data_IF_560551078632
#
_entry.id   IF_560551078632
#
_cell.length_a   1.000
_cell.length_b   1.000
_cell.length_c   1.000
_cell.angle_alpha   90.00
_cell.angle_beta   90.00
_cell.angle_gamma   90.00
#
_symmetry.space_group_name_H-M   'P 1'
#
loop_
_entity.id
_entity.type
_entity.pdbx_description
1 polymer ?
#
# COMPACT_ATOMS: atom_id res chain seq x y z
N UNK A 1 8.35 -22.06 3.61
CA UNK A 1 8.50 -22.87 4.36
C UNK A 1 10.02 -23.07 4.46
N UNK A 2 10.21 -23.30 5.63
CA UNK A 2 10.93 -23.41 6.33
C UNK A 2 12.36 -25.14 6.29
N UNK A 3 13.21 -25.23 5.69
CA UNK A 3 14.18 -26.45 5.63
C UNK A 3 14.83 -27.09 6.90
N UNK A 4 14.31 -27.93 6.65
CA UNK A 4 14.25 -28.98 8.25
C UNK A 4 15.90 -28.76 8.78
N UNK A 5 16.92 -29.18 7.85
CA UNK A 5 18.29 -29.14 7.79
C UNK A 5 18.63 -27.44 8.65
N UNK A 6 18.16 -26.50 8.33
CA UNK A 6 18.00 -25.02 9.71
C UNK A 6 17.65 -25.30 10.60
N UNK A 7 16.46 -25.79 10.68
CA UNK A 7 16.06 -26.16 12.11
C UNK A 7 17.01 -27.03 13.35
N UNK A 8 17.96 -27.89 12.56
CA UNK A 8 18.60 -29.03 13.18
C UNK A 8 19.91 -28.21 13.63
N UNK A 9 20.45 -27.13 12.56
CA UNK A 9 21.80 -26.64 12.53
C UNK A 9 21.99 -25.14 13.43
N UNK A 10 20.37 -24.84 13.72
CA UNK A 10 19.73 -23.84 14.67
C UNK A 10 20.52 -22.45 14.00
N UNK A 11 19.80 -22.44 12.69
CA UNK A 11 20.04 -20.85 11.68
C UNK A 11 18.56 -20.70 11.93
N UNK A 12 17.67 -21.13 12.27
CA UNK A 12 16.51 -20.87 11.91
C UNK A 12 15.35 -21.55 13.74
N UNK A 13 15.24 -21.03 14.52
CA UNK A 13 13.99 -21.17 15.13
C UNK A 13 13.08 -21.62 15.14
N UNK A 14 12.19 -21.47 14.00
CA UNK A 14 10.70 -22.40 14.27
C UNK A 14 10.84 -22.47 12.64
N UNK A 15 9.34 -23.27 11.89
CA UNK A 15 9.02 -23.41 10.94
C UNK A 15 7.94 -22.00 10.48
N UNK A 16 8.07 -21.13 11.42
CA UNK A 16 7.29 -20.13 11.53
C UNK A 16 6.19 -19.98 12.23
N UNK A 17 5.66 -20.75 12.87
CA UNK A 17 4.88 -20.92 14.43
C UNK A 17 4.87 -20.10 15.28
N UNK A 18 6.34 -19.96 15.45
CA UNK A 18 6.85 -19.09 16.48
C UNK A 18 6.69 -17.26 16.11
N UNK A 19 6.71 -17.13 14.96
CA UNK A 19 6.42 -16.06 14.66
C UNK A 19 4.65 -15.62 14.00
N UNK A 20 3.99 -16.41 13.94
CA UNK A 20 2.59 -16.46 13.74
C UNK A 20 1.78 -16.19 15.48
N UNK A 21 2.56 -16.75 16.25
CA UNK A 21 1.78 -16.71 17.83
C UNK A 21 2.59 -15.52 18.32
N UNK A 22 3.91 -14.90 18.00
CA UNK A 22 3.84 -13.56 18.30
C UNK A 22 3.52 -12.58 17.48
N UNK A 23 2.99 -12.35 16.55
CA UNK A 23 2.25 -11.66 15.39
C UNK A 23 0.67 -11.67 16.16
N UNK A 24 0.49 -12.89 16.78
CA UNK A 24 -1.11 -13.04 17.49
C UNK A 24 -1.02 -12.43 18.32
N UNK A 25 0.07 -12.07 18.95
CA UNK A 25 0.29 -11.80 20.45
C UNK A 25 -0.04 -10.45 20.58
N UNK A 26 0.75 -9.61 19.67
CA UNK A 26 1.21 -8.57 19.47
C UNK A 26 -0.13 -7.98 18.88
N UNK A 27 -0.64 -8.87 17.89
CA UNK A 27 -1.89 -7.82 17.58
C UNK A 27 -3.49 -8.10 18.88
N UNK A 28 -3.26 -8.83 20.01
CA UNK A 28 -3.99 -8.80 20.53
C UNK A 28 -3.97 -7.70 21.87
N UNK A 29 -2.48 -8.07 22.49
CA UNK A 29 -1.61 -6.57 23.12
C UNK A 29 -1.64 -5.73 22.69
N UNK A 30 -2.37 -4.94 21.66
CA UNK A 30 -2.19 -3.45 20.64
C UNK A 30 -3.62 -3.08 21.01
N UNK A 31 -4.02 -1.96 22.21
CA UNK A 31 -5.35 -2.02 22.62
C UNK A 31 -5.83 -1.41 21.32
N UNK A 32 -5.80 -0.12 20.73
CA UNK A 32 -5.79 0.02 19.54
C UNK A 32 -6.28 -1.30 18.53
N UNK A 33 -5.65 -2.17 18.14
CA UNK A 33 -6.32 -3.18 17.40
C UNK A 33 -7.47 -3.73 17.88
N UNK A 34 -7.51 -3.69 19.27
CA UNK A 34 -8.74 -4.95 20.09
C UNK A 34 -9.75 -3.96 20.17
N UNK A 35 -9.52 -2.68 20.04
CA UNK A 35 -11.12 -1.97 20.13
C UNK A 35 -11.36 -2.00 19.00
N UNK A 36 -11.03 -2.12 17.17
CA UNK A 36 -11.28 -2.06 15.79
C UNK A 36 -10.86 -3.09 15.30
N UNK A 37 -11.11 -4.43 16.39
CA UNK A 37 -11.36 -6.07 15.97
C UNK A 37 -13.38 -5.89 15.72
N UNK A 38 -13.81 -6.85 14.83
CA UNK A 38 -14.86 -6.75 14.19
C UNK A 38 -15.84 -5.33 13.80
N UNK A 39 -15.34 -4.70 13.96
CA UNK A 39 -15.76 -3.24 13.39
C UNK A 39 -16.30 -3.13 11.79
N UNK A 40 -17.29 -3.36 11.28
CA UNK A 40 -17.39 -3.30 9.95
C UNK A 40 -17.33 -2.21 9.45
N UNK A 41 -17.61 -0.85 9.86
CA UNK A 41 -17.99 0.03 9.86
C UNK A 41 -16.93 0.40 8.86
N UNK A 42 -15.76 0.05 9.69
CA UNK A 42 -14.02 0.40 8.92
C UNK A 42 -14.39 -0.43 7.61
N UNK A 43 -14.95 -1.57 6.81
CA UNK A 43 -14.79 -2.34 5.95
C UNK A 43 -15.58 -1.49 4.90
N UNK A 44 -16.29 -0.79 5.27
CA UNK A 44 -17.06 0.30 4.22
C UNK A 44 -16.33 1.47 4.06
N UNK A 45 -15.46 1.88 4.60
CA UNK A 45 -14.29 2.62 3.80
C UNK A 45 -13.58 2.00 2.59
N UNK A 46 -14.12 2.30 1.60
CA UNK A 46 -13.85 1.66 0.05
C UNK A 46 -13.02 2.67 -0.07
N UNK A 47 -11.55 2.20 -0.21
CA UNK A 47 -10.78 3.01 -1.50
C UNK A 47 -11.45 3.48 -2.44
N UNK A 48 -11.12 4.99 -2.60
CA UNK A 48 -11.63 5.36 -4.04
C UNK A 48 -10.66 6.31 -4.32
N UNK A 49 -10.55 6.46 -5.86
CA UNK A 49 -9.20 7.15 -6.62
C UNK A 49 -9.19 8.76 -5.98
N UNK A 50 -10.25 9.38 -5.67
CA UNK A 50 -10.31 10.59 -4.93
C UNK A 50 -10.12 10.86 -3.39
N UNK A 51 -9.90 9.87 -2.52
CA UNK A 51 -10.05 9.82 -1.75
C UNK A 51 -8.30 10.95 -1.09
N UNK A 52 -8.80 11.79 -0.44
CA UNK A 52 -7.51 12.75 0.11
C UNK A 52 -7.10 12.44 1.29
N UNK A 53 -7.01 11.11 1.71
CA UNK A 53 -6.38 10.49 2.96
C UNK A 53 -4.94 10.13 2.32
N UNK A 54 -3.58 11.32 2.47
CA UNK A 54 -2.32 10.58 2.10
C UNK A 54 -1.93 9.64 3.49
N UNK A 55 -1.51 8.74 2.68
CA UNK A 55 -0.68 7.55 2.99
C UNK A 55 0.16 7.87 3.66
N UNK A 56 0.92 7.53 4.99
CA UNK A 56 1.87 8.40 5.45
C UNK A 56 3.68 7.94 4.71
N UNK A 57 3.53 7.14 3.72
CA UNK A 57 4.71 6.64 2.97
C UNK A 57 4.56 7.78 1.91
N UNK A 58 3.63 8.03 1.67
CA UNK A 58 3.13 9.22 0.07
C UNK A 58 4.54 10.30 -0.04
N UNK A 59 5.19 10.54 -0.68
CA UNK A 59 6.73 10.98 -0.67
C UNK A 59 5.76 12.88 -1.91
N UNK A 60 5.28 12.41 -2.22
CA UNK A 60 4.22 13.09 -3.49
C UNK A 60 3.28 14.63 -3.54
N UNK A 61 2.86 13.96 -2.34
CA UNK A 61 1.74 14.81 -1.50
C UNK A 61 0.23 14.58 -2.35
N UNK A 62 0.46 13.65 -3.59
CA UNK A 62 -0.77 13.61 -4.38
C UNK A 62 -1.28 11.82 -4.36
N UNK A 63 -2.43 11.02 -4.53
CA UNK A 63 -2.94 10.32 -4.29
C UNK A 63 -2.36 9.57 -6.38
N UNK A 64 -1.70 8.23 -6.20
CA UNK A 64 -1.49 8.30 -7.49
C UNK A 64 0.13 8.40 -8.59
N UNK A 65 0.75 9.57 -7.72
CA UNK A 65 1.77 10.14 -8.14
C UNK A 65 3.23 9.63 -7.23
N UNK A 66 3.87 8.61 -7.83
CA UNK A 66 5.31 8.66 -7.64
C UNK A 66 6.56 8.52 -7.26
N UNK A 67 7.31 8.96 -6.75
CA UNK A 67 8.78 9.18 -7.90
C UNK A 67 9.58 7.31 -7.62
N UNK A 68 9.85 6.88 -8.95
CA UNK A 68 10.44 5.66 -8.60
C UNK A 68 11.96 6.06 -8.69
N UNK A 69 12.74 5.89 -7.49
CA UNK A 69 14.08 5.94 -7.27
C UNK A 69 14.91 5.42 -8.34
N UNK A 70 14.78 3.99 -8.75
CA UNK A 70 15.70 3.77 -9.96
C UNK A 70 15.50 4.09 -11.24
N UNK A 71 14.35 4.25 -11.59
CA UNK A 71 14.55 4.74 -12.98
C UNK A 71 14.87 6.33 -12.63
N UNK A 72 14.90 7.41 -11.21
CA UNK A 72 14.77 8.60 -11.40
C UNK A 72 14.03 9.34 -12.13
N UNK A 73 12.28 8.77 -12.52
CA UNK A 73 11.17 9.33 -13.03
C UNK A 73 10.22 9.43 -12.06
N UNK A 74 9.17 10.32 -12.44
CA UNK A 74 7.54 10.40 -11.86
C UNK A 74 6.80 9.55 -12.32
N UNK A 75 6.06 8.55 -11.56
CA UNK A 75 5.26 7.91 -12.45
C UNK A 75 3.76 7.73 -11.83
N UNK A 76 2.81 8.63 -12.64
CA UNK A 76 1.07 8.68 -12.67
C UNK A 76 0.38 7.92 -13.05
N UNK A 77 -0.39 7.19 -12.03
CA UNK A 77 -1.42 6.03 -12.35
C UNK A 77 -2.73 5.74 -11.90
N UNK A 78 -3.38 6.43 -12.11
CA UNK A 78 -5.38 5.66 -12.17
C UNK A 78 -5.55 4.50 -12.90
N UNK A 79 -5.90 3.83 -11.58
CA UNK A 79 -7.02 2.86 -11.72
C UNK A 79 -8.52 3.26 -11.40
N UNK A 80 -9.00 2.82 -12.66
CA UNK A 80 -10.83 2.81 -12.67
C UNK A 80 -11.20 2.12 -13.57
N UNK A 81 -12.56 1.76 -12.85
CA UNK A 81 -13.09 0.49 -13.09
C UNK A 81 -12.45 -0.57 -13.61
N UNK A 82 -11.44 -1.21 -12.81
CA UNK A 82 -11.14 -2.48 -13.25
C UNK A 82 -9.74 -2.58 -14.24
N UNK A 83 -8.95 -1.25 -14.41
CA UNK A 83 -8.05 -1.14 -15.51
C UNK A 83 -7.47 0.38 -15.50
N UNK A 84 -6.00 0.57 -15.46
CA UNK A 84 -5.12 1.52 -15.58
C UNK A 84 -5.91 2.52 -16.46
N UNK A 85 -6.24 3.81 -16.28
CA UNK A 85 -6.52 4.43 -17.39
C UNK A 85 -5.46 5.38 -17.70
N UNK A 86 -4.38 5.25 -16.18
CA UNK A 86 -2.94 6.08 -16.28
C UNK A 86 -2.07 5.52 -16.15
N UNK A 87 -0.92 5.03 -16.74
CA UNK A 87 0.11 4.53 -16.28
C UNK A 87 1.57 4.88 -17.19
N UNK A 88 1.62 6.31 -16.74
CA UNK A 88 3.10 6.46 -17.14
C UNK A 88 3.80 7.17 -16.79
N UNK A 89 5.16 7.56 -17.00
CA UNK A 89 6.30 8.06 -16.41
C UNK A 89 6.44 9.09 -16.80
N UNK A 90 7.13 10.33 -16.23
CA UNK A 90 7.48 11.86 -16.67
C UNK A 90 8.68 12.01 -15.87
N UNK A 91 9.27 12.80 -16.33
CA UNK A 91 10.74 13.58 -15.95
C UNK A 91 10.43 14.24 -14.77
N UNK A 92 9.65 15.31 -15.16
CA UNK A 92 9.23 16.58 -14.05
C UNK A 92 7.59 16.13 -12.87
N UNK A 93 8.35 16.32 -11.90
CA UNK A 93 6.66 16.18 -10.77
C UNK A 93 5.74 16.72 -11.57
N UNK A 94 5.31 18.15 -11.77
CA UNK A 94 4.45 18.81 -12.40
C UNK A 94 4.02 18.16 -13.49
N UNK A 95 4.59 17.43 -14.57
CA UNK A 95 3.77 16.90 -16.01
C UNK A 95 3.12 15.23 -14.89
N UNK A 96 3.82 15.09 -14.43
CA UNK A 96 3.08 13.74 -13.47
C UNK A 96 1.60 14.07 -12.92
N UNK A 97 1.50 15.05 -12.07
CA UNK A 97 0.49 15.70 -11.28
C UNK A 97 -0.67 16.26 -12.08
N UNK A 98 -0.17 16.87 -13.24
CA UNK A 98 -1.12 17.42 -14.30
C UNK A 98 -1.82 16.27 -15.48
N UNK A 99 -0.75 15.26 -15.57
CA UNK A 99 -1.68 13.99 -16.40
C UNK A 99 -2.42 13.11 -15.84
N UNK A 100 -2.17 13.27 -13.90
CA UNK A 100 -3.29 12.76 -12.74
C UNK A 100 -4.29 13.66 -12.76
N UNK A 101 -4.28 14.77 -13.19
CA UNK A 101 -5.46 15.59 -12.83
C UNK A 101 -6.71 15.43 -14.41
N UNK A 102 -5.98 15.45 -14.99
CA UNK A 102 -6.34 15.71 -16.56
C UNK A 102 -7.20 13.93 -16.48
N UNK A 103 -6.42 12.97 -15.90
CA UNK A 103 -7.33 11.85 -16.11
C UNK A 103 -8.08 11.54 -14.62
N UNK A 104 -8.51 12.14 -13.68
CA UNK A 104 -9.32 12.53 -13.24
C UNK A 104 -10.64 13.34 -13.30
N UNK A 105 -10.38 14.51 -13.91
CA UNK A 105 -11.27 14.92 -14.55
C UNK A 105 -12.12 14.59 -15.80
N UNK A 106 -11.21 13.13 -16.23
CA UNK A 106 -12.28 12.59 -17.83
C UNK A 106 -12.51 11.44 -17.50
N UNK A 107 -12.19 10.90 -16.01
CA UNK A 107 -12.70 9.51 -15.59
C UNK A 107 -13.89 9.65 -14.33
N UNK A 108 -13.38 10.42 -13.53
CA UNK A 108 -14.15 10.56 -12.60
C UNK A 108 -15.07 11.81 -12.24
N UNK A 109 -15.23 12.71 -13.10
CA UNK A 109 -16.26 13.10 -13.06
C UNK A 109 -17.79 12.63 -13.28
#
# INVERSE_FOLDING_TARGET
MVDGHRLRVGETTSCGCLQREQSRRNLLANPATRKRMGDYHLLAKKWHPTTTELRSSNQSGITGVSFDKRRQKWIAHLYYKGRYVLNESFEDKADAIAARQAAERKYLA
#
